data_IF_460064962815
#
_entry.id   IF_460064962815
#
_cell.length_a   1.000
_cell.length_b   1.000
_cell.length_c   1.000
_cell.angle_alpha   90.00
_cell.angle_beta   90.00
_cell.angle_gamma   90.00
#
_symmetry.space_group_name_H-M   'P 1'
#
loop_
_entity.id
_entity.type
_entity.pdbx_description
1 polymer ?
#
# COMPACT_ATOMS: atom_id res chain seq x y z
N UNK A 1 10.40 -48.36 -32.85
CA UNK A 1 11.90 -47.60 -33.02
C UNK A 1 11.61 -46.77 -31.86
N UNK A 2 11.51 -47.37 -30.28
CA UNK A 2 12.75 -47.62 -29.44
C UNK A 2 14.17 -46.72 -30.21
N UNK A 3 14.64 -45.77 -28.97
CA UNK A 3 16.04 -46.62 -28.22
C UNK A 3 15.75 -45.50 -26.81
N UNK A 4 15.62 -46.57 -25.87
CA UNK A 4 15.73 -46.07 -23.85
C UNK A 4 17.44 -45.98 -23.67
N UNK A 5 17.35 -45.21 -22.74
CA UNK A 5 18.94 -45.34 -22.24
C UNK A 5 18.53 -44.20 -20.71
N UNK A 6 18.08 -44.82 -19.61
CA UNK A 6 19.24 -45.12 -18.36
C UNK A 6 20.12 -44.23 -18.20
N UNK A 7 20.79 -43.74 -17.41
CA UNK A 7 20.86 -44.40 -15.44
C UNK A 7 21.46 -42.61 -15.47
N UNK A 8 21.13 -42.04 -14.15
CA UNK A 8 21.23 -42.83 -12.43
C UNK A 8 20.61 -42.01 -12.00
N UNK A 9 20.24 -42.60 -10.21
CA UNK A 9 20.05 -41.89 -9.46
C UNK A 9 21.61 -41.97 -8.67
N UNK A 10 21.36 -40.63 -7.36
CA UNK A 10 22.43 -40.64 -6.41
C UNK A 10 21.27 -40.23 -5.19
N UNK A 11 20.79 -41.27 -4.28
CA UNK A 11 20.42 -40.97 -2.89
C UNK A 11 21.74 -40.86 -2.07
N UNK A 12 21.53 -39.78 -1.30
CA UNK A 12 22.43 -39.53 0.32
C UNK A 12 21.52 -39.71 1.03
N UNK A 13 22.39 -40.64 2.01
CA UNK A 13 21.40 -41.43 3.15
C UNK A 13 21.58 -40.57 4.44
N UNK A 14 20.95 -40.12 5.41
CA UNK A 14 20.65 -40.47 6.97
C UNK A 14 21.45 -40.20 7.57
N UNK A 15 21.47 -39.26 8.34
CA UNK A 15 22.01 -39.56 10.01
C UNK A 15 20.71 -38.83 10.82
N UNK A 16 20.61 -40.00 11.81
CA UNK A 16 19.60 -40.13 13.02
C UNK A 16 20.82 -39.57 13.92
N UNK A 17 20.59 -38.92 15.25
CA UNK A 17 20.84 -38.89 16.50
C UNK A 17 19.99 -38.73 17.43
N UNK A 18 19.63 -39.57 17.77
CA UNK A 18 18.50 -39.57 19.22
C UNK A 18 19.29 -39.32 20.59
N UNK A 19 18.62 -38.86 21.30
CA UNK A 19 19.64 -38.34 22.56
C UNK A 19 18.64 -37.62 23.70
N UNK A 20 17.82 -38.66 24.56
CA UNK A 20 17.26 -38.89 25.70
C UNK A 20 17.38 -37.77 26.85
N UNK A 21 16.05 -37.33 27.11
CA UNK A 21 15.74 -37.44 28.83
C UNK A 21 16.41 -37.11 29.87
N UNK A 22 15.77 -35.95 30.62
CA UNK A 22 15.73 -36.61 31.88
C UNK A 22 14.42 -35.50 33.10
N UNK A 23 13.94 -36.10 33.51
CA UNK A 23 12.78 -35.90 34.61
C UNK A 23 12.89 -34.89 35.57
N UNK A 24 12.09 -34.68 36.60
CA UNK A 24 12.01 -34.08 38.48
C UNK A 24 11.65 -33.01 38.33
N UNK A 25 10.44 -32.51 38.98
CA UNK A 25 9.61 -32.92 40.06
C UNK A 25 9.47 -32.16 41.02
N UNK A 26 8.84 -31.92 42.02
CA UNK A 26 8.57 -31.42 43.48
C UNK A 26 8.23 -29.83 43.26
N UNK A 27 6.99 -29.32 43.72
CA UNK A 27 6.20 -29.48 45.25
C UNK A 27 7.16 -28.66 46.23
N UNK A 28 6.15 -27.82 47.40
CA UNK A 28 5.08 -27.51 47.83
C UNK A 28 5.41 -26.25 49.08
N UNK A 29 4.02 -25.56 49.32
CA UNK A 29 3.65 -25.32 50.51
C UNK A 29 4.91 -23.66 51.01
N UNK A 30 4.37 -23.20 51.99
CA UNK A 30 3.42 -22.47 52.41
C UNK A 30 3.36 -21.91 53.59
N UNK A 31 3.10 -20.89 53.78
CA UNK A 31 1.95 -20.17 55.10
C UNK A 31 2.86 -19.24 56.26
N UNK A 32 2.67 -18.16 56.94
CA UNK A 32 3.17 -17.58 57.63
C UNK A 32 2.81 -15.81 58.16
N UNK A 33 1.88 -15.67 58.60
CA UNK A 33 1.58 -14.11 58.59
C UNK A 33 2.70 -14.03 60.39
N UNK A 34 2.99 -12.38 60.25
CA UNK A 34 2.93 -11.98 61.31
C UNK A 34 3.35 -10.71 61.37
N UNK A 35 2.82 -9.42 62.19
CA UNK A 35 2.82 -8.00 62.00
C UNK A 35 3.85 -7.48 63.42
N UNK A 36 4.64 -6.31 62.32
CA UNK A 36 4.93 -5.94 63.86
C UNK A 36 5.71 -4.70 63.04
N UNK A 37 6.01 -3.19 63.54
CA UNK A 37 6.40 -2.05 62.28
C UNK A 37 7.88 -1.82 63.30
N UNK A 38 8.31 -1.73 62.20
CA UNK A 38 9.60 -0.37 62.73
C UNK A 38 9.93 0.36 61.47
N UNK A 39 9.68 1.82 61.56
CA UNK A 39 10.17 2.51 60.30
C UNK A 39 11.38 2.28 59.69
N UNK A 40 11.97 2.25 58.71
CA UNK A 40 12.90 2.66 57.61
C UNK A 40 12.36 3.65 56.28
N UNK A 41 12.50 5.01 56.28
CA UNK A 41 11.88 6.22 55.31
C UNK A 41 13.27 5.28 53.82
N UNK A 42 12.77 4.48 53.26
CA UNK A 42 14.08 4.02 52.27
C UNK A 42 13.99 5.20 51.05
N UNK A 43 14.28 6.17 51.03
CA UNK A 43 14.44 7.16 50.00
C UNK A 43 13.99 6.57 48.67
N UNK A 44 12.53 6.59 48.14
CA UNK A 44 12.33 6.01 46.76
C UNK A 44 12.96 7.30 45.52
N UNK A 45 14.29 6.43 44.84
CA UNK A 45 15.04 6.94 44.04
C UNK A 45 13.59 7.30 43.04
N UNK A 46 14.15 8.97 42.34
CA UNK A 46 13.13 9.64 41.15
C UNK A 46 12.87 8.09 40.22
N UNK A 47 11.99 7.76 39.97
CA UNK A 47 10.58 7.05 39.09
C UNK A 47 11.39 7.34 37.92
N UNK A 48 12.04 7.00 37.16
CA UNK A 48 12.39 6.58 35.80
C UNK A 48 10.98 7.20 35.24
N UNK A 49 10.90 8.85 34.69
CA UNK A 49 9.68 9.05 33.98
C UNK A 49 10.00 8.07 32.91
N UNK A 50 9.01 6.83 32.19
CA UNK A 50 8.27 6.44 31.06
C UNK A 50 8.02 7.58 30.25
N UNK A 51 9.04 7.63 29.16
CA UNK A 51 9.03 8.94 28.42
C UNK A 51 7.91 8.40 27.54
N UNK A 52 7.05 9.37 27.00
CA UNK A 52 5.76 8.74 26.17
C UNK A 52 6.36 8.71 25.52
N UNK A 53 5.72 7.06 24.87
CA UNK A 53 6.11 6.94 23.43
C UNK A 53 5.90 7.21 22.17
N UNK A 54 7.18 7.68 21.64
CA UNK A 54 6.90 8.80 20.26
C UNK A 54 5.86 8.19 19.47
N UNK A 55 5.47 8.55 18.51
CA UNK A 55 4.36 8.56 17.84
C UNK A 55 2.96 8.14 18.25
N UNK A 56 2.50 7.91 19.72
CA UNK A 56 1.45 8.25 19.92
C UNK A 56 0.27 8.81 19.83
N UNK A 57 0.88 9.89 19.61
CA UNK A 57 -0.12 11.38 18.87
C UNK A 57 -0.01 11.90 18.31
N UNK A 58 -1.07 12.34 16.65
CA UNK A 58 -1.05 12.32 15.50
C UNK A 58 -1.51 13.82 15.54
N UNK A 59 -1.28 14.91 14.62
CA UNK A 59 -1.70 16.02 13.86
C UNK A 59 -2.52 16.09 13.47
N UNK A 60 -3.51 16.47 13.46
CA UNK A 60 -4.22 16.46 12.01
C UNK A 60 -3.85 17.89 10.99
N UNK A 61 -4.23 17.76 9.83
CA UNK A 61 -3.95 18.52 8.97
C UNK A 61 -4.96 19.00 8.75
N UNK A 62 -6.02 18.58 8.70
CA UNK A 62 -7.42 19.27 8.37
C UNK A 62 -7.72 20.16 9.60
N UNK A 63 -7.77 19.66 10.57
CA UNK A 63 -8.20 20.71 11.71
C UNK A 63 -7.63 20.84 13.12
N UNK A 64 -5.95 20.36 12.99
CA UNK A 64 -4.99 20.62 13.49
C UNK A 64 -5.01 20.07 15.10
N UNK A 65 -6.13 19.39 15.27
CA UNK A 65 -6.26 18.66 16.64
C UNK A 65 -5.47 17.44 16.97
N UNK A 66 -4.95 17.37 17.97
CA UNK A 66 -3.94 16.20 18.23
C UNK A 66 -4.77 14.90 19.17
N UNK A 67 -4.69 13.55 17.85
CA UNK A 67 -5.68 12.62 18.02
C UNK A 67 -4.89 11.36 18.50
N UNK A 68 -5.06 10.47 19.21
CA UNK A 68 -4.17 9.51 19.76
C UNK A 68 -4.30 8.40 18.35
N UNK A 69 -3.37 7.69 18.22
CA UNK A 69 -2.94 7.25 16.90
C UNK A 69 -4.16 6.07 16.28
N UNK A 70 -4.17 5.27 18.11
CA UNK A 70 -4.90 4.11 17.87
C UNK A 70 -6.50 4.52 17.52
N UNK A 71 -6.47 5.58 18.10
CA UNK A 71 -8.06 5.84 17.45
C UNK A 71 -8.61 6.07 16.08
N UNK A 72 -7.83 6.67 15.82
CA UNK A 72 -7.97 6.96 14.01
C UNK A 72 -7.39 5.80 13.46
N UNK A 73 -6.51 4.64 14.03
CA UNK A 73 -6.17 3.72 13.25
C UNK A 73 -7.63 2.54 13.31
N UNK A 74 -8.55 2.77 14.27
CA UNK A 74 -9.28 2.09 14.48
C UNK A 74 -10.70 2.20 13.76
N UNK A 75 -10.69 3.82 13.51
CA UNK A 75 -11.69 4.56 12.44
C UNK A 75 -10.59 4.40 10.69
N UNK A 76 -9.79 3.35 10.45
CA UNK A 76 -9.01 3.34 9.03
C UNK A 76 -8.40 4.46 8.87
N UNK A 77 -7.71 5.27 10.05
CA UNK A 77 -6.86 6.40 9.47
C UNK A 77 -7.80 7.84 9.18
N UNK A 78 -8.68 7.76 9.78
CA UNK A 78 -9.73 9.21 9.46
C UNK A 78 -9.83 9.91 11.29
N UNK A 79 -9.58 10.84 11.05
CA UNK A 79 -9.76 12.33 11.86
C UNK A 79 -11.22 11.91 12.44
N UNK A 80 -11.27 11.58 14.08
CA UNK A 80 -12.70 11.17 14.57
C UNK A 80 -13.23 12.66 14.96
N UNK A 81 -12.52 13.87 14.88
CA UNK A 81 -12.89 15.31 14.92
C UNK A 81 -13.60 16.11 13.55
N UNK A 82 -13.49 15.80 12.60
CA UNK A 82 -13.21 16.51 11.49
C UNK A 82 -13.45 15.49 9.86
N UNK A 83 -13.40 14.36 9.82
CA UNK A 83 -13.12 13.52 8.87
C UNK A 83 -11.86 13.38 7.97
N UNK A 84 -10.85 13.99 8.34
CA UNK A 84 -9.72 14.19 7.12
C UNK A 84 -9.20 12.60 7.61
N UNK A 85 -8.91 12.84 5.50
CA UNK A 85 -8.51 11.16 5.40
C UNK A 85 -6.97 11.05 5.29
N UNK A 86 -6.23 10.25 6.34
CA UNK A 86 -4.63 10.43 6.27
C UNK A 86 -4.09 9.53 5.58
N UNK A 87 -2.93 9.66 4.56
CA UNK A 87 -2.42 8.71 4.08
C UNK A 87 -2.38 7.02 5.09
N UNK A 88 -3.13 6.18 4.01
CA UNK A 88 -2.77 4.33 3.95
C UNK A 88 -2.15 3.88 3.40
N UNK A 89 -1.25 3.00 3.44
CA UNK A 89 -0.26 2.34 2.77
C UNK A 89 -1.08 1.17 2.17
N UNK A 90 -0.54 0.79 0.69
CA UNK A 90 -1.35 0.37 -0.37
C UNK A 90 -1.42 -1.39 0.64
N UNK A 91 -0.60 -1.43 1.35
CA UNK A 91 -0.34 -3.12 2.22
C UNK A 91 -1.40 -2.90 3.21
N UNK A 92 -2.11 -1.48 3.84
CA UNK A 92 -3.17 -1.20 5.11
C UNK A 92 -4.01 -1.15 4.32
N UNK A 93 -4.04 -0.64 3.05
CA UNK A 93 -5.32 -0.58 2.30
C UNK A 93 -6.33 -1.52 1.77
N UNK A 94 -5.34 -2.83 1.70
CA UNK A 94 -5.54 -3.94 1.21
C UNK A 94 -5.84 -4.72 2.69
N UNK A 95 -5.33 -4.77 3.62
CA UNK A 95 -6.16 -5.14 4.76
C UNK A 95 -7.56 -4.47 5.45
N UNK A 96 -7.80 -3.49 4.55
CA UNK A 96 -8.87 -2.60 5.08
C UNK A 96 -9.65 -3.23 3.89
N UNK A 97 -10.29 -3.28 2.80
CA UNK A 97 -10.88 -3.69 2.12
C UNK A 97 -10.97 -5.47 1.57
N UNK A 98 -9.99 -6.03 1.86
CA UNK A 98 -10.02 -7.83 1.54
C UNK A 98 -10.40 -7.97 3.01
N UNK A 99 -11.23 -9.54 2.85
CA UNK A 99 -11.15 -10.12 4.02
C UNK A 99 -9.94 -10.77 4.65
N UNK A 100 -9.90 -10.86 5.56
CA UNK A 100 -8.35 -11.17 6.39
C UNK A 100 -8.18 -12.92 5.87
N UNK A 101 -6.63 -12.48 5.49
CA UNK A 101 -6.26 -13.59 5.21
C UNK A 101 -6.25 -14.39 3.81
N UNK A 102 -6.62 -13.64 3.14
CA UNK A 102 -7.72 -14.04 1.76
C UNK A 102 -6.67 -13.25 0.68
N UNK A 103 -5.83 -12.51 0.66
CA UNK A 103 -5.17 -11.84 -0.20
C UNK A 103 -3.76 -12.81 -0.89
N UNK A 104 -4.08 -12.56 -2.27
CA UNK A 104 -2.49 -13.19 -2.72
C UNK A 104 -2.25 -12.27 -3.57
N UNK A 105 -0.52 -12.23 -3.23
CA UNK A 105 0.17 -11.06 -3.94
C UNK A 105 0.07 -11.54 -5.59
N UNK A 106 0.31 -10.77 -6.76
CA UNK A 106 -0.01 -10.90 -8.24
C UNK A 106 1.80 -10.53 -8.66
N UNK A 107 2.87 -11.15 -9.24
CA UNK A 107 4.02 -10.38 -9.91
C UNK A 107 4.93 -9.72 -9.09
N UNK A 108 4.77 -10.38 -7.97
CA UNK A 108 5.40 -9.61 -6.29
C UNK A 108 7.31 -9.36 -6.81
N UNK A 109 7.79 -10.54 -7.72
CA UNK A 109 8.94 -9.98 -8.58
C UNK A 109 9.52 -9.37 -9.60
N UNK A 110 8.39 -8.83 -9.86
CA UNK A 110 8.21 -7.45 -10.79
C UNK A 110 9.01 -6.23 -10.16
N UNK A 111 9.64 -5.83 -10.61
CA UNK A 111 10.94 -4.75 -10.56
C UNK A 111 11.45 -3.51 -11.49
N UNK A 112 11.48 -2.15 -10.99
CA UNK A 112 12.05 -1.38 -12.43
C UNK A 112 13.19 -1.53 -12.78
N UNK A 113 13.35 -1.26 -13.95
CA UNK A 113 14.83 -0.60 -13.87
C UNK A 113 15.34 0.87 -14.88
N UNK A 114 16.13 1.32 -15.17
CA UNK A 114 16.65 2.00 -15.52
C UNK A 114 17.20 2.41 -16.97
N UNK A 115 16.21 2.73 -18.44
CA UNK A 115 16.06 2.09 -19.53
C UNK A 115 16.41 3.45 -20.20
N UNK A 116 16.65 4.69 -19.78
CA UNK A 116 17.46 5.79 -20.16
C UNK A 116 18.35 6.36 -19.29
N UNK A 117 18.88 5.47 -18.38
CA UNK A 117 20.15 5.80 -18.04
C UNK A 117 20.15 7.52 -17.17
N UNK A 118 18.47 7.82 -16.27
CA UNK A 118 18.00 8.89 -16.20
C UNK A 118 18.71 9.28 -14.91
N UNK A 119 19.34 10.42 -15.11
CA UNK A 119 20.06 11.23 -14.24
C UNK A 119 19.38 12.63 -13.90
N UNK A 120 19.15 12.61 -12.32
CA UNK A 120 18.73 14.40 -12.00
C UNK A 120 19.94 14.69 -10.87
N UNK A 121 19.65 15.29 -10.12
CA UNK A 121 20.75 15.24 -8.72
C UNK A 121 21.04 14.01 -8.16
N UNK A 122 20.16 12.91 -8.68
CA UNK A 122 20.09 11.61 -8.52
C UNK A 122 20.45 11.23 -9.48
N UNK A 123 20.95 9.63 -9.86
CA UNK A 123 20.49 8.63 -10.43
C UNK A 123 19.15 7.89 -10.14
N UNK A 124 18.71 7.63 -11.35
CA UNK A 124 17.10 7.01 -11.10
C UNK A 124 17.17 5.73 -10.64
N UNK A 125 18.60 4.95 -10.82
CA UNK A 125 18.89 3.79 -10.24
C UNK A 125 18.94 3.76 -8.58
N UNK A 126 19.48 4.36 -8.20
CA UNK A 126 20.08 4.74 -6.92
C UNK A 126 18.59 5.49 -6.27
N UNK A 127 17.41 6.25 -7.05
CA UNK A 127 16.35 6.52 -6.45
C UNK A 127 15.62 5.65 -6.49
N UNK A 128 15.37 4.61 -6.82
CA UNK A 128 14.97 3.16 -7.08
C UNK A 128 14.81 2.33 -5.59
N UNK A 129 16.39 2.03 -5.64
CA UNK A 129 17.39 1.63 -4.43
C UNK A 129 16.77 2.41 -3.23
N UNK A 130 16.50 3.70 -3.08
CA UNK A 130 16.16 4.52 -2.08
C UNK A 130 15.21 3.92 -1.24
N UNK A 131 13.65 4.19 -2.76
CA UNK A 131 12.29 4.13 -2.15
C UNK A 131 12.28 3.22 -1.50
N UNK A 132 12.49 1.77 -2.20
CA UNK A 132 12.53 0.30 -2.40
C UNK A 132 12.58 -0.13 -0.66
N UNK A 133 14.14 0.63 -0.53
CA UNK A 133 14.30 0.66 1.41
C UNK A 133 13.54 1.24 2.26
N UNK A 134 12.77 2.65 1.52
CA UNK A 134 12.42 3.58 2.89
C UNK A 134 10.91 2.60 2.79
N UNK A 135 10.20 2.22 1.79
CA UNK A 135 8.52 1.76 1.39
C UNK A 135 8.45 0.51 1.55
N UNK A 136 9.57 -0.73 1.70
CA UNK A 136 9.32 -1.57 1.72
C UNK A 136 8.54 -2.27 0.42
N UNK A 137 8.17 -1.33 -0.84
CA UNK A 137 7.65 -1.80 -2.00
C UNK A 137 8.59 -1.82 -2.88
N UNK A 138 7.99 -2.75 -4.04
CA UNK A 138 9.32 -3.24 -5.24
C UNK A 138 9.11 -1.68 -6.11
N UNK A 139 7.82 -1.64 -6.68
CA UNK A 139 7.61 0.01 -7.14
C UNK A 139 6.09 0.52 -6.40
N UNK A 140 5.49 1.48 -6.99
CA UNK A 140 4.31 1.86 -6.64
C UNK A 140 3.09 1.80 -6.67
N UNK A 141 3.08 0.31 -6.87
CA UNK A 141 1.66 -0.62 -7.10
C UNK A 141 1.39 -1.77 -6.10
N UNK A 142 0.60 -2.33 -5.82
CA UNK A 142 0.36 -3.54 -4.96
C UNK A 142 -0.92 -4.27 -6.21
N UNK A 143 -1.05 -5.25 -6.29
CA UNK A 143 -1.62 -6.03 -7.18
C UNK A 143 -2.12 -7.66 -7.08
N UNK A 144 -3.31 -8.36 -7.02
CA UNK A 144 -3.72 -9.43 -6.53
C UNK A 144 -5.21 -9.54 -6.33
N UNK A 145 -5.61 -10.95 -5.86
CA UNK A 145 -7.19 -10.71 -5.57
C UNK A 145 -6.79 -11.34 -4.43
N UNK A 146 -8.56 -11.50 -3.90
CA UNK A 146 -8.85 -11.55 -2.23
C UNK A 146 -10.30 -11.84 -2.32
N UNK A 147 -11.22 -11.85 -1.16
CA UNK A 147 -12.71 -11.65 -0.85
C UNK A 147 -12.89 -10.69 -0.12
N UNK A 148 -14.21 -10.19 -0.20
CA UNK A 148 -14.65 -9.04 0.25
C UNK A 148 -15.89 -9.72 0.51
N UNK A 149 -16.96 -10.19 1.67
CA UNK A 149 -17.50 -10.92 2.29
C UNK A 149 -17.73 -12.49 1.31
N UNK A 150 -16.69 -13.22 1.15
CA UNK A 150 -16.83 -14.15 0.54
C UNK A 150 -16.47 -14.21 -1.11
N UNK A 151 -16.57 -13.16 -1.40
CA UNK A 151 -16.62 -12.73 -3.11
C UNK A 151 -15.20 -12.64 -3.41
N UNK A 152 -14.47 -13.45 -4.44
CA UNK A 152 -13.40 -13.11 -4.88
C UNK A 152 -13.50 -12.10 -5.80
N UNK A 153 -12.70 -10.92 -6.18
CA UNK A 153 -12.07 -9.85 -6.89
C UNK A 153 -10.73 -9.80 -7.15
N UNK A 154 -10.42 -9.04 -8.41
CA UNK A 154 -9.02 -8.57 -8.31
C UNK A 154 -9.25 -7.26 -8.07
N UNK A 155 -7.75 -6.77 -7.18
CA UNK A 155 -7.65 -5.57 -6.66
C UNK A 155 -6.26 -4.86 -6.97
N UNK A 156 -6.13 -3.46 -7.24
CA UNK A 156 -4.90 -3.15 -7.09
C UNK A 156 -4.85 -1.86 -6.59
N UNK A 157 -3.47 -1.53 -5.65
CA UNK A 157 -3.40 0.14 -5.08
C UNK A 157 -2.06 0.29 -5.57
N UNK A 158 -2.34 1.66 -6.06
CA UNK A 158 -1.29 2.50 -6.25
C UNK A 158 -0.66 3.18 -5.08
N UNK A 159 0.54 3.41 -4.49
CA UNK A 159 1.01 3.94 -3.46
C UNK A 159 1.85 5.09 -3.40
N UNK A 160 1.51 6.34 -2.88
CA UNK A 160 1.66 7.99 -3.31
C UNK A 160 3.15 7.84 -2.11
N UNK A 161 3.68 6.58 -1.51
CA UNK A 161 4.66 7.27 -0.88
C UNK A 161 5.50 6.54 -1.90
N UNK A 162 5.62 6.11 -2.77
CA UNK A 162 6.49 5.62 -3.70
C UNK A 162 6.97 6.54 -4.97
N UNK A 163 7.69 7.65 -4.90
CA UNK A 163 7.48 8.28 -5.73
C UNK A 163 6.68 9.07 -6.11
N UNK A 164 5.73 9.12 -5.38
CA UNK A 164 4.51 10.43 -5.69
C UNK A 164 3.34 9.34 -6.05
N UNK A 165 3.89 7.98 -6.15
CA UNK A 165 2.62 6.83 -7.25
C UNK A 165 2.79 7.08 -8.46
N UNK A 166 4.05 7.60 -8.91
CA UNK A 166 4.02 8.09 -10.26
C UNK A 166 4.10 6.65 -11.19
N UNK A 167 3.47 6.73 -12.26
CA UNK A 167 3.03 5.63 -13.01
C UNK A 167 4.19 5.63 -13.68
N UNK A 168 5.36 4.57 -13.48
CA UNK A 168 6.52 3.73 -14.53
C UNK A 168 6.30 2.92 -15.17
N UNK A 169 6.85 1.54 -16.01
CA UNK A 169 6.57 0.75 -16.46
C UNK A 169 6.25 -0.61 -15.49
N UNK A 170 6.62 -0.55 -14.34
CA UNK A 170 5.60 -2.19 -13.40
C UNK A 170 4.75 -1.48 -13.10
N UNK A 171 4.28 0.07 -12.94
CA UNK A 171 2.97 0.27 -12.60
C UNK A 171 2.29 -0.32 -13.98
N UNK A 172 2.83 0.09 -14.52
CA UNK A 172 1.36 -0.08 -15.92
C UNK A 172 1.17 -1.12 -16.00
N UNK A 173 2.56 -2.17 -16.02
CA UNK A 173 2.84 -3.88 -16.27
C UNK A 173 1.93 -4.33 -15.02
N UNK A 174 2.10 -4.21 -13.89
CA UNK A 174 1.25 -4.58 -12.64
C UNK A 174 -0.44 -4.31 -13.29
N UNK A 175 -0.72 -3.50 -12.91
CA UNK A 175 -2.50 -2.77 -13.59
C UNK A 175 -2.72 -3.84 -14.74
N UNK A 176 -1.87 -3.80 -15.84
CA UNK A 176 -2.32 -4.33 -17.03
C UNK A 176 -2.38 -5.62 -16.82
N UNK A 177 -1.62 -6.59 -15.82
CA UNK A 177 -1.91 -7.84 -16.00
C UNK A 177 -3.24 -8.28 -14.75
N UNK A 178 -3.00 -7.52 -13.75
CA UNK A 178 -4.31 -7.49 -12.85
C UNK A 178 -5.58 -7.71 -13.96
N UNK A 179 -5.51 -6.44 -14.64
CA UNK A 179 -6.87 -6.94 -15.77
C UNK A 179 -6.67 -7.31 -16.53
N UNK A 180 -6.02 -8.06 -16.91
CA UNK A 180 -6.14 -9.82 -18.07
C UNK A 180 -6.88 -10.66 -17.24
N UNK A 181 -5.81 -10.98 -15.90
CA UNK A 181 -6.07 -12.13 -15.49
C UNK A 181 -7.62 -11.44 -14.29
N UNK A 182 -8.27 -10.35 -14.63
CA UNK A 182 -9.35 -10.44 -13.79
C UNK A 182 -10.76 -10.58 -15.30
N UNK A 183 -9.97 -10.02 -16.23
CA UNK A 183 -10.69 -10.77 -17.51
C UNK A 183 -11.13 -12.45 -17.91
N UNK A 184 -9.70 -12.83 -17.55
CA UNK A 184 -9.53 -14.51 -17.89
C UNK A 184 -10.13 -15.20 -16.66
N UNK A 185 -10.51 -14.88 -15.60
CA UNK A 185 -11.21 -15.19 -14.33
C UNK A 185 -12.00 -14.86 -14.02
N UNK A 186 -13.13 -13.83 -14.69
CA UNK A 186 -14.29 -13.08 -14.92
C UNK A 186 -14.40 -12.43 -13.23
N UNK A 187 -13.20 -12.04 -12.93
CA UNK A 187 -13.47 -11.09 -11.39
C UNK A 187 -13.63 -10.19 -11.71
N UNK A 188 -14.59 -9.13 -10.85
CA UNK A 188 -15.09 -7.92 -10.57
C UNK A 188 -13.68 -7.43 -10.11
N UNK A 189 -13.32 -6.07 -10.65
CA UNK A 189 -12.28 -5.27 -10.56
C UNK A 189 -11.88 -4.19 -9.63
N UNK A 190 -11.44 -3.52 -9.06
CA UNK A 190 -11.52 -2.52 -8.21
C UNK A 190 -9.77 -1.94 -7.93
N UNK A 191 -9.97 -0.99 -8.68
CA UNK A 191 -8.33 -0.02 -8.55
C UNK A 191 -8.47 1.37 -7.69
N UNK A 192 -7.65 0.96 -6.66
CA UNK A 192 -7.70 2.50 -5.56
C UNK A 192 -6.33 3.17 -5.69
N UNK A 193 -6.43 4.29 -6.75
CA UNK A 193 -5.47 5.05 -6.67
C UNK A 193 -5.11 6.09 -5.56
N UNK A 194 -3.68 6.09 -5.74
CA UNK A 194 -3.07 7.27 -5.14
C UNK A 194 -1.70 7.82 -5.80
N UNK A 195 -1.86 9.33 -6.74
CA UNK A 195 -0.98 9.12 -7.13
C UNK A 195 -0.96 10.61 -7.67
N UNK A 196 0.38 11.47 -6.86
CA UNK A 196 0.20 12.97 -6.77
C UNK A 196 1.44 12.92 -8.34
N UNK A 197 2.32 12.03 -8.41
CA UNK A 197 3.42 12.17 -9.49
C UNK A 197 2.95 12.41 -10.61
N UNK A 198 1.85 11.77 -11.17
CA UNK A 198 0.97 11.34 -12.27
C UNK A 198 2.23 10.24 -13.25
N UNK A 199 2.42 11.01 -14.78
CA UNK A 199 3.72 9.76 -15.20
C UNK A 199 5.08 9.50 -14.66
N UNK A 200 5.64 8.56 -14.61
CA UNK A 200 6.79 9.05 -13.66
C UNK A 200 8.08 9.15 -14.84
N UNK A 201 8.64 10.63 -14.75
CA UNK A 201 9.61 11.53 -15.56
C UNK A 201 10.82 10.17 -15.60
N UNK A 202 11.22 9.97 -14.86
CA UNK A 202 12.44 9.26 -15.13
C UNK A 202 12.52 8.32 -16.37
N UNK A 203 11.06 7.56 -16.23
CA UNK A 203 11.11 7.06 -17.73
C UNK A 203 10.50 7.24 -19.25
N UNK A 204 10.40 8.38 -19.03
CA UNK A 204 9.92 9.54 -19.92
C UNK A 204 8.75 8.86 -20.97
N UNK A 205 8.80 8.53 -22.10
CA UNK A 205 7.65 8.09 -23.26
C UNK A 205 7.00 6.77 -22.54
N UNK A 206 8.22 6.22 -21.90
CA UNK A 206 7.49 4.62 -21.60
C UNK A 206 6.12 4.66 -20.21
N UNK A 207 6.75 5.87 -19.74
CA UNK A 207 5.40 6.23 -18.33
C UNK A 207 4.40 6.66 -19.04
N UNK A 208 4.57 7.53 -20.15
CA UNK A 208 3.36 8.23 -20.83
C UNK A 208 2.33 6.41 -21.63
N UNK A 209 2.93 5.99 -22.06
CA UNK A 209 2.57 4.66 -22.65
C UNK A 209 1.90 4.10 -22.18
N UNK A 210 2.32 3.74 -20.65
CA UNK A 210 1.38 2.88 -19.49
C UNK A 210 -0.10 3.65 -19.68
N UNK A 211 -0.13 4.61 -19.59
CA UNK A 211 -2.00 5.22 -19.88
C UNK A 211 -2.55 4.42 -21.13
N UNK A 212 -1.59 4.45 -22.10
CA UNK A 212 -2.34 3.52 -22.89
C UNK A 212 -2.75 2.48 -23.04
N UNK A 213 -1.58 1.68 -22.67
CA UNK A 213 -1.80 0.44 -22.34
C UNK A 213 -2.74 -0.68 -21.12
N UNK A 214 -2.77 0.52 -20.07
CA UNK A 214 -3.89 -0.29 -18.92
C UNK A 214 -5.36 0.24 -19.43
N UNK A 215 -5.69 1.68 -20.16
CA UNK A 215 -6.47 1.51 -21.02
C UNK A 215 -7.11 0.94 -21.74
N UNK A 216 -5.92 0.20 -22.62
CA UNK A 216 -6.55 -0.50 -23.75
C UNK A 216 -6.85 -2.40 -23.02
N UNK A 217 -6.12 -2.14 -22.12
CA UNK A 217 -6.70 -3.72 -21.46
C UNK A 217 -7.82 -3.57 -20.61
N UNK A 218 -8.34 -2.33 -20.07
CA UNK A 218 -9.95 -1.96 -19.21
C UNK A 218 -10.57 -1.64 -20.41
N UNK A 219 -10.19 -1.75 -21.76
CA UNK A 219 -11.32 -1.81 -23.04
C UNK A 219 -11.26 -2.89 -23.13
N UNK A 220 -10.48 -4.16 -22.77
CA UNK A 220 -11.49 -5.31 -23.49
C UNK A 220 -11.65 -5.90 -22.52
N UNK A 221 -11.67 -5.62 -21.07
CA UNK A 221 -12.30 -5.87 -19.95
C UNK A 221 -13.41 -5.33 -20.12
N UNK A 222 -14.06 -4.35 -20.12
CA UNK A 222 -15.53 -3.92 -20.23
C UNK A 222 -15.87 -4.44 -21.66
N UNK A 223 -15.60 -4.71 -22.71
CA UNK A 223 -16.08 -6.00 -23.80
C UNK A 223 -16.36 -7.03 -23.10
N UNK A 224 -15.62 -7.29 -22.89
CA UNK A 224 -15.65 -8.81 -21.91
C UNK A 224 -16.93 -8.89 -20.54
N UNK A 225 -17.40 -7.65 -20.14
CA UNK A 225 -18.71 -7.65 -19.62
C UNK A 225 -18.33 -7.74 -18.14
N UNK A 226 -16.88 -7.06 -17.84
CA UNK A 226 -16.24 -7.21 -16.83
C UNK A 226 -16.84 -5.96 -15.67
N UNK A 227 -17.03 -5.66 -14.30
CA UNK A 227 -17.35 -4.37 -13.91
C UNK A 227 -15.62 -4.03 -13.12
N UNK A 228 -15.32 -3.02 -13.50
CA UNK A 228 -14.54 -1.99 -12.55
C UNK A 228 -15.06 -0.74 -11.45
N UNK A 229 -14.33 -1.13 -10.76
CA UNK A 229 -14.49 -0.25 -9.39
C UNK A 229 -13.60 0.77 -9.15
N UNK A 230 -13.59 2.33 -9.35
CA UNK A 230 -12.13 2.53 -9.32
C UNK A 230 -12.62 4.10 -8.36
N UNK A 231 -11.24 3.75 -7.25
CA UNK A 231 -11.41 4.85 -5.71
C UNK A 231 -10.42 5.66 -6.41
N UNK A 232 -10.77 6.99 -6.40
CA UNK A 232 -9.98 8.02 -6.16
C UNK A 232 -9.30 8.51 -4.59
N UNK A 233 -8.22 8.47 -4.45
CA UNK A 233 -7.44 9.13 -3.34
C UNK A 233 -6.85 9.90 -3.39
N UNK A 234 -7.02 10.41 -1.96
CA UNK A 234 -5.55 11.78 -1.72
C UNK A 234 -4.36 11.76 -2.15
N UNK A 235 -3.32 11.84 -2.95
CA UNK A 235 -4.14 12.95 -4.73
C UNK A 235 -4.30 11.61 -5.59
N UNK A 236 -5.01 11.98 -6.59
CA UNK A 236 -5.15 11.31 -7.45
C UNK A 236 -4.95 12.47 -9.03
N UNK A 237 -3.72 12.55 -9.71
CA UNK A 237 -3.60 13.40 -10.52
C UNK A 237 -2.71 13.29 -11.63
N UNK A 238 -2.61 13.97 -12.64
CA UNK A 238 -1.81 14.04 -13.99
C UNK A 238 -2.21 12.25 -14.90
N UNK A 239 -0.72 11.73 -15.45
CA UNK A 239 -1.52 10.72 -16.32
C UNK A 239 -2.20 9.46 -15.65
N UNK A 240 -2.18 9.77 -13.93
CA UNK A 240 -3.10 8.58 -13.27
C UNK A 240 -4.49 9.06 -13.73
N UNK A 241 -4.50 10.54 -13.54
CA UNK A 241 -6.32 10.60 -13.20
C UNK A 241 -7.03 10.65 -14.83
N UNK A 242 -5.88 10.84 -15.80
CA UNK A 242 -6.21 11.39 -17.34
C UNK A 242 -5.88 9.91 -17.40
N UNK A 243 -6.11 8.30 -17.10
CA UNK A 243 -6.34 6.98 -17.71
C UNK A 243 -6.91 6.22 -16.82
N UNK A 244 -6.38 5.30 -16.09
CA UNK A 244 -7.21 4.39 -16.06
C UNK A 244 -7.95 4.70 -14.49
N UNK A 245 -7.46 5.60 -13.63
CA UNK A 245 -8.48 5.76 -12.52
C UNK A 245 -9.74 6.72 -13.18
N UNK A 246 -10.01 7.11 -14.24
CA UNK A 246 -11.28 7.75 -14.03
C UNK A 246 -12.19 6.70 -15.48
N UNK A 247 -11.91 5.71 -15.62
CA UNK A 247 -12.37 5.02 -16.86
C UNK A 247 -13.05 3.70 -15.84
N UNK A 248 -13.64 4.00 -14.69
CA UNK A 248 -14.39 2.85 -13.88
C UNK A 248 -15.93 3.40 -14.31
N UNK A 249 -16.18 2.31 -14.32
CA UNK A 249 -17.74 2.04 -14.55
C UNK A 249 -18.90 2.75 -13.48
N UNK A 250 -18.00 2.40 -12.24
CA UNK A 250 -18.15 3.18 -11.05
C UNK A 250 -16.95 3.83 -10.32
N UNK A 251 -16.94 5.27 -10.22
CA UNK A 251 -16.16 6.20 -9.68
C UNK A 251 -16.43 6.57 -8.22
N UNK A 252 -15.57 6.38 -7.06
CA UNK A 252 -15.80 6.63 -5.79
C UNK A 252 -14.53 7.90 -5.89
N UNK A 253 -14.86 8.66 -4.95
CA UNK A 253 -13.60 9.93 -4.30
C UNK A 253 -13.84 9.45 -2.94
N UNK A 254 -12.83 9.39 -2.32
CA UNK A 254 -12.88 9.61 -0.66
C UNK A 254 -12.78 11.33 -0.48
N UNK A 255 -13.47 11.80 0.40
CA UNK A 255 -13.64 12.74 0.70
C UNK A 255 -12.50 13.86 0.99
N UNK A 256 -12.13 15.00 0.28
CA UNK A 256 -11.21 16.13 0.05
C UNK A 256 -10.49 15.25 -0.44
N UNK A 257 -10.50 14.31 -1.27
CA UNK A 257 -8.78 13.60 -2.00
C UNK A 257 -9.17 15.19 -3.46
N UNK A 258 -7.81 15.28 -3.68
CA UNK A 258 -7.25 16.38 -4.53
C UNK A 258 -6.89 15.36 -5.74
N UNK A 259 -8.47 15.57 -6.85
CA UNK A 259 -8.23 14.88 -8.41
C UNK A 259 -8.01 15.86 -9.49
N UNK A 260 -7.13 15.13 -10.28
CA UNK A 260 -7.46 16.28 -11.53
C UNK A 260 -6.10 16.13 -12.47
N UNK A 261 -5.67 16.60 -13.90
CA UNK A 261 -4.97 16.69 -14.12
C UNK A 261 -3.87 17.28 -14.13
N UNK A 262 -3.74 18.14 -13.94
CA UNK A 262 -2.97 19.62 -13.73
C UNK A 262 -2.72 19.47 -12.22
N UNK A 263 -1.93 20.21 -11.73
CA UNK A 263 -1.86 20.17 -10.41
C UNK A 263 -2.15 21.70 -10.02
N UNK A 264 -3.00 21.88 -9.01
CA UNK A 264 -3.17 23.76 -8.77
C UNK A 264 -1.98 24.40 -8.48
N UNK A 265 -1.04 23.96 -8.31
CA UNK A 265 0.35 25.53 -8.41
C UNK A 265 0.45 25.69 -9.95
N UNK A 266 0.55 24.57 -10.46
CA UNK A 266 0.93 24.46 -12.20
C UNK A 266 -0.18 25.35 -12.82
N UNK A 267 -1.98 25.01 -12.44
CA UNK A 267 -2.83 25.77 -13.26
C UNK A 267 -2.68 27.37 -12.26
N UNK A 268 -2.15 27.70 -11.40
CA UNK A 268 -2.44 28.85 -10.90
C UNK A 268 -1.47 29.95 -11.53
N UNK A 269 0.08 29.08 -11.53
CA UNK A 269 0.82 29.73 -12.27
C UNK A 269 0.41 30.17 -13.66
N UNK A 270 -0.20 29.30 -14.71
CA UNK A 270 -0.75 29.50 -15.96
C UNK A 270 -1.42 30.27 -15.70
N UNK A 271 -2.70 30.53 -15.57
CA UNK A 271 -3.62 31.61 -15.45
C UNK A 271 -4.00 32.48 -14.85
N UNK A 272 -2.61 32.94 -13.52
CA UNK A 272 -2.97 33.48 -12.93
C UNK A 272 -4.00 34.63 -12.06
N UNK A 273 -4.68 33.73 -11.90
CA UNK A 273 -5.89 34.15 -10.58
C UNK A 273 -5.98 32.89 -9.77
N UNK A 274 -6.74 33.53 -8.68
CA UNK A 274 -6.74 32.62 -7.84
C UNK A 274 -7.76 31.62 -7.94
N UNK A 275 -7.47 30.65 -7.53
CA UNK A 275 -8.39 29.22 -7.91
C UNK A 275 -9.28 29.46 -6.78
N UNK A 276 -10.80 28.77 -7.01
CA UNK A 276 -11.79 29.02 -5.90
C UNK A 276 -11.64 27.85 -4.85
N UNK A 277 -12.40 28.18 -4.02
CA UNK A 277 -12.23 27.10 -2.55
C UNK A 277 -12.71 26.07 -3.18
N UNK A 278 -11.56 24.98 -2.63
CA UNK A 278 -11.73 23.41 -3.02
C UNK A 278 -11.65 23.14 -4.34
N UNK A 279 -11.74 23.94 -5.13
CA UNK A 279 -10.64 23.39 -6.82
C UNK A 279 -10.26 22.15 -6.49
N UNK A 280 -10.27 21.34 -7.53
CA UNK A 280 -10.03 19.84 -7.07
C UNK A 280 -10.01 18.99 -6.23
N UNK A 281 -11.05 19.35 -5.21
CA UNK A 281 -11.58 18.23 -4.39
C UNK A 281 -12.39 17.54 -5.30
N UNK A 282 -12.52 16.13 -4.20
CA UNK A 282 -13.67 15.25 -4.80
C UNK A 282 -15.40 15.98 -4.77
N UNK A 283 -15.09 16.66 -3.78
CA UNK A 283 -16.87 17.19 -3.83
C UNK A 283 -16.79 18.64 -5.10
N UNK A 284 -15.76 19.20 -5.47
CA UNK A 284 -15.97 19.83 -6.67
C UNK A 284 -15.58 19.02 -7.82
N UNK A 285 -15.40 17.69 -7.91
CA UNK A 285 -15.92 16.87 -8.90
C UNK A 285 -16.51 16.40 -9.22
N UNK A 286 -17.62 15.62 -8.08
CA UNK A 286 -18.64 15.00 -7.74
C UNK A 286 -20.02 15.30 -7.09
#
# INVERSE_FOLDING_TARGET
MERRSKSGTAEADVVVQDGSGRTGDGARRAGGDDRAASGADAARGPRAKRGVPEGLWLKCDGCGATIYRKEAEEILNVCPQCGYHWYVSAAQRIGQLLDTGTFEEWDANLRPTDPLGFRDKKPYADRIVAEQKRTGLADAALTGTGMIRARRVACGVTDSSFIMGSMGSVVGERLTRLVERATESRLPLIIISASGGGARMHEGILSLMQMAKVSAALARYSKAGGLFISVLTNPTMGGVAASFASLGDLVFAEPRALIGFAGPRTIKATIRVELPKGFQTSEFLL
#
